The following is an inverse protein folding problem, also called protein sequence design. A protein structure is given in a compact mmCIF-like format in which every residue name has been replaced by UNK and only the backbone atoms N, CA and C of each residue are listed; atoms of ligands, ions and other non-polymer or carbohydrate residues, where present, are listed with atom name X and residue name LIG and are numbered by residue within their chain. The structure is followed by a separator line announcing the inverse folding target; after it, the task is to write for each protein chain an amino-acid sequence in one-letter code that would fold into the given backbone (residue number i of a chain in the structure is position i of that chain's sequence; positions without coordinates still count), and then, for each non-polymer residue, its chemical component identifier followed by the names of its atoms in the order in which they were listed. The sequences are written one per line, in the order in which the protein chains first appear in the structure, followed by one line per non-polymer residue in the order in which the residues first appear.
data_IF_695063567092
#
_entry.id   IF_695063567092
#
_cell.length_a   1.000
_cell.length_b   1.000
_cell.length_c   1.000
_cell.angle_alpha   90.00
_cell.angle_beta   90.00
_cell.angle_gamma   90.00
#
_symmetry.space_group_name_H-M   'P 1'
#
loop_
_entity.id
_entity.type
_entity.pdbx_description
1 polymer ?
#
# COMPACT_ATOMS: atom_id res chain seq x y z
N UNK A 1 -27.57 23.92 1.37
CA UNK A 1 -26.37 23.91 0.53
C UNK A 1 -25.72 23.31 0.20
N UNK A 2 -25.92 22.17 -0.83
CA UNK A 2 -25.08 20.97 -1.82
C UNK A 2 -23.59 21.76 -1.53
N UNK A 3 -22.49 21.21 -1.54
CA UNK A 3 -21.15 21.74 -2.14
C UNK A 3 -20.94 21.41 -3.44
N UNK A 4 -21.01 22.16 -3.88
CA UNK A 4 -21.32 21.83 -5.91
C UNK A 4 -19.56 21.42 -6.05
N UNK A 5 -19.46 19.93 -5.79
CA UNK A 5 -17.59 20.02 -6.41
C UNK A 5 -17.51 20.18 -7.70
N UNK A 6 -16.24 21.18 -7.80
CA UNK A 6 -15.79 21.63 -9.24
C UNK A 6 -14.91 20.50 -9.78
N UNK A 7 -16.03 20.15 -10.95
CA UNK A 7 -14.85 18.91 -11.79
C UNK A 7 -13.91 19.61 -12.75
N UNK A 8 -12.89 18.93 -12.67
CA UNK A 8 -11.79 19.11 -13.66
C UNK A 8 -11.55 18.46 -14.66
N UNK A 9 -11.33 18.86 -15.99
CA UNK A 9 -10.98 17.83 -16.88
C UNK A 9 -9.56 18.15 -17.36
N UNK A 10 -9.10 16.26 -17.29
CA UNK A 10 -7.71 15.94 -17.48
C UNK A 10 -7.07 14.96 -18.55
N UNK A 11 -6.19 15.34 -19.17
CA UNK A 11 -5.85 14.21 -19.87
C UNK A 11 -4.93 13.53 -19.42
N UNK A 12 -4.83 12.27 -19.04
CA UNK A 12 -3.54 10.99 -19.01
C UNK A 12 -3.47 10.63 -19.99
N UNK A 13 -1.76 10.57 -20.14
CA UNK A 13 -1.37 9.69 -21.40
C UNK A 13 -0.72 8.38 -20.73
N UNK A 14 -1.50 7.25 -21.11
CA UNK A 14 -1.00 6.03 -20.59
C UNK A 14 -0.10 5.18 -21.77
N UNK A 15 0.37 3.68 -21.52
CA UNK A 15 0.62 2.90 -22.37
C UNK A 15 -0.65 2.19 -22.60
N UNK A 16 -0.74 1.80 -24.28
CA UNK A 16 -2.29 1.61 -24.69
C UNK A 16 -2.91 0.14 -24.32
N UNK A 17 -1.48 -0.83 -23.90
CA UNK A 17 -1.31 -2.13 -22.99
C UNK A 17 -2.56 -2.20 -21.70
N UNK A 18 -2.22 -0.83 -20.78
CA UNK A 18 -2.93 -0.63 -19.52
C UNK A 18 -4.28 0.05 -20.14
N UNK A 19 -4.50 0.68 -21.01
CA UNK A 19 -5.82 1.43 -21.18
C UNK A 19 -6.78 0.46 -21.70
N UNK A 20 -6.54 -0.77 -22.61
CA UNK A 20 -7.10 -1.64 -22.73
C UNK A 20 -7.37 -2.31 -21.77
N UNK A 21 -6.51 -2.72 -20.98
CA UNK A 21 -7.06 -3.57 -19.67
C UNK A 21 -8.14 -2.61 -18.85
N UNK A 22 -7.59 -1.39 -18.93
CA UNK A 22 -8.64 -0.39 -17.77
C UNK A 22 -10.00 -0.51 -18.67
N UNK A 23 -9.94 -0.83 -19.97
CA UNK A 23 -11.01 -0.30 -20.49
C UNK A 23 -12.33 -1.90 -20.28
N UNK A 24 -11.46 -2.98 -20.79
CA UNK A 24 -12.09 -4.39 -20.59
C UNK A 24 -12.70 -4.66 -19.02
N UNK A 25 -12.17 -4.33 -18.21
CA UNK A 25 -12.36 -4.04 -16.78
C UNK A 25 -13.47 -3.08 -16.73
N UNK A 26 -13.85 -1.73 -16.97
CA UNK A 26 -14.63 -1.21 -16.76
C UNK A 26 -15.89 -1.73 -17.49
N UNK A 27 -15.55 -2.10 -18.19
CA UNK A 27 -17.08 -3.18 -19.10
C UNK A 27 -17.54 -4.35 -18.72
N UNK A 28 -16.84 -5.10 -17.92
CA UNK A 28 -17.23 -6.00 -17.27
C UNK A 28 -17.96 -5.55 -15.91
N UNK A 29 -17.58 -4.55 -15.21
CA UNK A 29 -18.27 -3.55 -13.85
C UNK A 29 -19.41 -2.96 -14.56
N UNK A 30 -19.81 -2.89 -15.46
CA UNK A 30 -20.81 -1.55 -16.39
C UNK A 30 -20.49 -0.34 -16.10
N UNK A 31 -19.64 -0.01 -15.90
CA UNK A 31 -18.88 1.19 -16.06
C UNK A 31 -18.55 2.05 -16.96
N UNK A 32 -18.07 3.09 -16.87
CA UNK A 32 -17.59 4.05 -17.96
C UNK A 32 -16.34 3.96 -17.84
N UNK A 33 -15.55 4.30 -18.76
CA UNK A 33 -14.10 4.42 -18.23
C UNK A 33 -13.55 5.05 -17.32
N UNK A 34 -14.02 6.84 -17.10
CA UNK A 34 -14.12 7.59 -16.97
C UNK A 34 -14.49 7.14 -15.73
N UNK A 35 -15.78 6.66 -15.05
CA UNK A 35 -16.52 6.72 -14.07
C UNK A 35 -15.32 5.01 -12.99
N UNK A 36 -14.71 4.60 -14.00
CA UNK A 36 -13.85 3.46 -13.51
C UNK A 36 -12.34 4.01 -12.70
N UNK A 37 -11.87 4.84 -13.71
CA UNK A 37 -10.51 5.53 -13.50
C UNK A 37 -10.41 6.43 -12.04
N UNK A 38 -11.92 7.35 -12.41
CA UNK A 38 -12.45 8.13 -11.19
C UNK A 38 -12.39 7.15 -9.24
N UNK A 39 -12.67 5.79 -9.92
CA UNK A 39 -13.21 5.21 -8.57
C UNK A 39 -11.98 4.57 -8.09
N UNK A 40 -10.77 4.53 -8.98
CA UNK A 40 -9.75 3.49 -8.52
C UNK A 40 -8.74 4.62 -7.55
N UNK A 41 -9.05 6.16 -8.38
CA UNK A 41 -8.52 7.23 -7.70
C UNK A 41 -8.62 7.66 -6.54
N UNK A 42 -9.88 7.43 -6.22
CA UNK A 42 -10.71 7.47 -5.14
C UNK A 42 -10.04 6.90 -3.48
N UNK A 43 -10.28 5.34 -4.43
CA UNK A 43 -9.62 4.22 -2.90
C UNK A 43 -8.36 4.73 -2.82
N UNK A 44 -7.75 5.16 -3.97
CA UNK A 44 -6.27 5.44 -3.29
C UNK A 44 -5.80 6.51 -2.61
N UNK A 45 -6.43 7.59 -2.82
CA UNK A 45 -7.00 8.87 -2.05
C UNK A 45 -7.23 8.97 -0.87
N UNK A 46 -8.14 8.04 -0.52
CA UNK A 46 -8.99 7.58 0.52
C UNK A 46 -8.27 6.76 1.19
N UNK A 47 -7.38 5.66 0.79
CA UNK A 47 -6.55 4.21 1.73
C UNK A 47 -5.64 5.53 2.23
N UNK A 48 -5.33 6.84 2.39
CA UNK A 48 -4.22 7.67 3.49
C UNK A 48 -4.32 7.42 4.65
N UNK A 49 -5.66 6.12 5.04
CA UNK A 49 -5.78 5.35 6.24
C UNK A 49 -3.84 4.99 6.56
N UNK A 50 -3.55 4.72 6.12
CA UNK A 50 -2.13 4.08 6.06
C UNK A 50 -0.67 4.91 6.62
N UNK A 51 -1.41 6.04 6.65
CA UNK A 51 -0.30 7.24 7.18
C UNK A 51 -0.21 7.27 8.81
N UNK A 52 -1.15 6.58 9.04
CA UNK A 52 -1.29 6.66 10.72
C UNK A 52 -1.27 5.30 10.99
N UNK A 53 -0.14 4.49 10.65
CA UNK A 53 0.67 3.25 11.13
C UNK A 53 1.68 3.99 12.41
N UNK A 54 0.80 4.73 13.36
CA UNK A 54 1.14 5.19 14.59
C UNK A 54 2.07 3.79 15.02
N UNK A 55 3.32 3.45 15.26
CA UNK A 55 3.95 2.16 15.57
C UNK A 55 3.82 3.05 17.44
N UNK A 56 3.22 2.58 18.07
CA UNK A 56 2.91 2.70 19.47
C UNK A 56 4.07 2.38 20.29
N UNK A 57 4.51 3.65 21.04
CA UNK A 57 5.66 3.82 21.48
C UNK A 57 5.60 2.38 22.59
N UNK A 58 4.65 1.57 23.28
CA UNK A 58 4.59 1.14 24.07
C UNK A 58 4.03 -0.71 23.41
N UNK A 59 4.61 -1.70 23.07
CA UNK A 59 3.66 -2.69 22.06
C UNK A 59 2.58 -2.92 23.65
N UNK A 60 1.74 -3.50 23.06
CA UNK A 60 0.78 -4.16 24.34
C UNK A 60 1.42 -5.27 24.70
N UNK A 61 1.08 -5.69 26.10
CA UNK A 61 1.69 -6.89 26.74
C UNK A 61 1.56 -7.62 26.18
N UNK A 62 0.24 -8.19 25.78
CA UNK A 62 -0.05 -9.76 24.83
C UNK A 62 1.05 -9.81 23.73
N UNK A 63 1.67 -9.18 23.16
CA UNK A 63 2.81 -9.24 22.21
C UNK A 63 4.10 -9.01 22.75
N UNK A 64 4.13 -8.58 24.02
CA UNK A 64 5.49 -8.81 24.98
C UNK A 64 5.10 -10.23 25.13
N UNK A 65 4.55 -11.02 25.83
CA UNK A 65 4.68 -12.02 25.63
C UNK A 65 5.05 -13.29 24.77
N UNK A 66 4.15 -13.29 23.84
CA UNK A 66 4.79 -13.45 22.35
C UNK A 66 6.19 -13.51 21.60
N UNK A 67 6.96 -12.49 22.18
CA UNK A 67 7.99 -12.20 22.05
C UNK A 67 9.24 -13.14 23.10
N UNK A 68 8.67 -13.50 24.03
CA UNK A 68 9.53 -14.53 25.13
C UNK A 68 10.09 -15.83 24.06
N UNK A 69 9.21 -16.15 23.56
CA UNK A 69 9.30 -17.38 22.74
C UNK A 69 10.20 -17.58 21.42
N UNK A 70 10.77 -16.16 21.21
CA UNK A 70 11.61 -16.07 20.00
C UNK A 70 12.96 -15.43 20.89
N UNK A 71 14.15 -17.18 20.75
CA UNK A 71 15.43 -16.60 21.28
C UNK A 71 16.16 -15.95 20.47
N UNK A 72 16.65 -14.53 21.17
CA UNK A 72 17.73 -14.17 19.89
C UNK A 72 18.65 -14.53 19.03
N UNK A 73 18.62 -14.37 17.94
CA UNK A 73 19.78 -15.43 16.98
C UNK A 73 21.17 -15.02 17.73
N UNK A 74 21.72 -16.13 18.10
CA UNK A 74 23.19 -15.91 18.21
C UNK A 74 23.82 -15.05 17.42
N UNK A 75 24.73 -14.02 17.56
CA UNK A 75 25.78 -13.50 17.42
C UNK A 75 26.75 -13.87 16.31
N UNK A 76 27.00 -15.46 16.25
CA UNK A 76 28.05 -15.90 15.87
C UNK A 76 27.26 -16.62 14.61
N UNK A 77 25.63 -17.03 14.18
CA UNK A 77 25.25 -17.35 13.21
C UNK A 77 25.13 -15.74 12.44
N UNK A 78 24.96 -14.51 12.95
CA UNK A 78 24.58 -13.39 11.86
C UNK A 78 25.76 -13.08 11.65
N UNK A 79 27.04 -13.51 11.93
CA UNK A 79 28.76 -13.56 10.54
C UNK A 79 29.03 -14.23 10.00
N UNK A 80 28.12 -15.13 9.54
CA UNK A 80 28.59 -16.53 8.81
C UNK A 80 27.49 -15.92 7.96
N UNK A 81 26.71 -15.38 7.65
CA UNK A 81 25.31 -15.94 6.82
C UNK A 81 25.67 -14.07 6.36
N UNK A 82 26.37 -14.03 4.71
CA UNK A 82 26.28 -13.16 3.88
C UNK A 82 25.29 -12.38 2.95
N UNK A 83 24.02 -12.77 4.07
CA UNK A 83 23.23 -12.59 3.01
C UNK A 83 22.47 -11.81 3.88
N UNK A 84 22.82 -11.96 5.21
CA UNK A 84 22.33 -10.72 6.58
C UNK A 84 23.18 -9.81 6.40
N UNK A 85 24.52 -9.90 6.85
CA UNK A 85 25.34 -8.80 5.95
C UNK A 85 25.05 -7.86 5.23
N UNK A 86 24.51 -8.53 4.18
CA UNK A 86 23.74 -7.51 3.19
C UNK A 86 22.70 -6.32 3.46
N UNK A 87 22.04 -6.97 4.33
CA UNK A 87 20.29 -6.32 4.23
C UNK A 87 20.47 -5.62 5.72
N UNK A 88 21.67 -5.87 6.68
CA UNK A 88 21.59 -4.76 7.85
C UNK A 88 22.55 -4.31 7.49
N UNK A 89 23.53 -4.15 6.35
CA UNK A 89 24.48 -2.84 6.35
C UNK A 89 23.62 -1.03 6.00
N UNK A 90 23.69 -0.49 7.03
CA UNK A 90 23.74 0.79 7.03
C UNK A 90 24.94 0.77 6.72
#
# INVERSE_FOLDING_TARGET
MGTVTKKIQTGIRMDKSLYEQLKRKARSEGRSLNNYVVSILRSIAEEDKFANLVIPDELPEDLKQLGKGIKPIPKERLEQDERLRHILSI
#
